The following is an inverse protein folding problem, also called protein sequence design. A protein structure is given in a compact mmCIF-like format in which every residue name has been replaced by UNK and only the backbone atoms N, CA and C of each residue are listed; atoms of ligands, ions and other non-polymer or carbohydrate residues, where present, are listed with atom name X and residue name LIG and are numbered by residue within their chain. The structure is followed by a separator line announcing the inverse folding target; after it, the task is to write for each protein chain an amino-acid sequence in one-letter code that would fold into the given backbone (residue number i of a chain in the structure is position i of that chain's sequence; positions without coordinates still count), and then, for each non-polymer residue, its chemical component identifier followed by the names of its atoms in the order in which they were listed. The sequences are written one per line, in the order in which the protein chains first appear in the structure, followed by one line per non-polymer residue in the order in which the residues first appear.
data_IF_752674722315
#
_entry.id   IF_752674722315
#
_cell.length_a   1.000
_cell.length_b   1.000
_cell.length_c   1.000
_cell.angle_alpha   90.00
_cell.angle_beta   90.00
_cell.angle_gamma   90.00
#
_symmetry.space_group_name_H-M   'P 1'
#
loop_
_entity.id
_entity.type
_entity.pdbx_description
1 polymer ?
#
# COMPACT_ATOMS: atom_id res chain seq x y z
N UNK A 1 -7.62 -13.26 -5.91
CA UNK A 1 -7.53 -11.78 -5.29
C UNK A 1 -8.40 -11.19 -5.37
N UNK A 2 -9.99 -11.79 -5.95
CA UNK A 2 -10.81 -11.33 -5.94
C UNK A 2 -11.59 -10.44 -4.76
N UNK A 3 -11.41 -11.14 -4.00
CA UNK A 3 -12.10 -10.49 -2.76
C UNK A 3 -11.14 -10.36 -1.37
N UNK A 4 -10.34 -9.52 -2.18
CA UNK A 4 -8.68 -8.45 -1.69
C UNK A 4 -9.24 -6.83 -2.08
N UNK A 5 -9.99 -6.25 -0.34
CA UNK A 5 -10.31 -4.49 -1.06
C UNK A 5 -9.59 -3.80 -0.80
N UNK A 6 -9.03 -3.69 -2.45
CA UNK A 6 -7.48 -2.33 -2.44
C UNK A 6 -7.72 -1.53 -2.22
N UNK A 7 -9.10 -0.60 -0.92
CA UNK A 7 -8.94 1.12 -1.10
C UNK A 7 -10.68 0.49 -0.15
N UNK A 8 -10.17 1.61 0.62
CA UNK A 8 -11.36 2.07 1.56
C UNK A 8 -11.35 3.58 1.69
N UNK A 9 -12.75 3.95 1.16
CA UNK A 9 -12.69 5.63 1.23
C UNK A 9 -13.62 5.70 2.05
N UNK A 10 -13.56 6.99 2.72
CA UNK A 10 -14.22 7.89 3.88
C UNK A 10 -14.93 9.30 3.35
N UNK A 11 -15.81 9.51 3.48
CA UNK A 11 -16.81 10.36 3.39
C UNK A 11 -16.94 11.54 4.57
N UNK A 12 -16.45 12.44 4.82
CA UNK A 12 -16.75 13.28 5.94
C UNK A 12 -17.47 14.49 5.51
N UNK A 13 -17.45 14.60 4.15
CA UNK A 13 -18.36 16.15 3.54
C UNK A 13 -18.11 16.48 2.53
N UNK A 14 -18.00 17.81 1.94
CA UNK A 14 -18.32 18.08 0.50
C UNK A 14 -16.80 19.19 0.28
N UNK A 15 -15.95 19.35 0.82
CA UNK A 15 -14.92 20.47 1.08
C UNK A 15 -14.39 20.49 -0.29
N UNK A 16 -14.43 21.42 -1.24
CA UNK A 16 -13.61 20.94 -2.66
C UNK A 16 -11.76 20.10 -2.52
N UNK A 17 -11.56 19.13 -2.01
CA UNK A 17 -10.42 19.29 -1.61
C UNK A 17 -10.66 17.21 -1.45
N UNK A 18 -9.39 16.27 -1.74
CA UNK A 18 -9.79 14.89 -1.71
C UNK A 18 -8.97 14.83 -0.66
N UNK A 19 -8.50 13.92 0.33
CA UNK A 19 -7.13 13.21 1.28
C UNK A 19 -6.90 11.81 0.69
N UNK A 20 -6.12 11.78 -0.06
CA UNK A 20 -5.29 10.47 -0.56
C UNK A 20 -4.01 9.92 0.39
N UNK A 21 -4.05 8.39 0.93
CA UNK A 21 -3.35 8.04 1.61
C UNK A 21 -2.73 6.68 1.06
N UNK A 22 -1.44 6.72 0.23
CA UNK A 22 -0.83 5.91 -0.57
C UNK A 22 -0.45 4.47 0.18
N UNK A 23 0.25 4.89 1.64
CA UNK A 23 0.95 3.73 2.46
C UNK A 23 0.00 3.47 3.46
N UNK A 24 -1.13 3.41 3.38
CA UNK A 24 -2.02 3.40 4.62
C UNK A 24 -2.02 1.69 5.20
N UNK A 25 -1.56 0.73 4.64
CA UNK A 25 -1.67 -0.20 5.67
C UNK A 25 -0.35 -0.52 4.99
N UNK A 26 -0.13 -2.19 5.87
CA UNK A 26 0.93 -3.08 5.47
C UNK A 26 0.54 -4.58 4.95
N UNK A 27 -0.46 -4.43 5.08
CA UNK A 27 -1.63 -5.68 4.51
C UNK A 27 -0.89 -6.40 3.08
N UNK A 28 -0.85 -7.58 3.01
CA UNK A 28 -0.95 -8.12 1.93
C UNK A 28 -1.69 -9.39 2.01
N UNK A 29 -2.19 -9.68 0.47
CA UNK A 29 -3.34 -10.30 0.00
C UNK A 29 -2.55 -12.04 0.51
N UNK A 30 -4.18 -12.86 1.21
CA UNK A 30 -2.99 -13.84 1.40
C UNK A 30 -2.33 -15.13 0.39
N UNK A 31 -2.94 -14.90 -0.55
CA UNK A 31 -2.02 -15.48 -2.10
C UNK A 31 -0.88 -15.10 -2.34
N UNK A 32 0.13 -14.06 -1.91
CA UNK A 32 0.94 -13.88 -2.17
C UNK A 32 1.76 -14.13 -0.79
N UNK A 33 1.31 -14.86 0.34
CA UNK A 33 2.21 -15.20 1.46
C UNK A 33 3.15 -14.28 2.16
N UNK A 34 2.62 -13.09 2.27
CA UNK A 34 2.94 -12.10 2.97
C UNK A 34 4.86 -11.56 2.11
N UNK A 35 4.69 -11.89 0.83
CA UNK A 35 5.73 -11.87 -0.13
C UNK A 35 6.94 -12.50 0.75
N UNK A 36 6.68 -13.11 1.80
CA UNK A 36 7.86 -14.11 2.05
C UNK A 36 8.61 -13.25 3.15
N UNK A 37 8.22 -12.57 3.60
CA UNK A 37 8.54 -11.69 4.90
C UNK A 37 7.84 -12.12 6.41
N UNK A 38 8.67 -11.95 7.62
CA UNK A 38 8.12 -12.36 8.21
C UNK A 38 6.75 -11.01 8.75
N UNK A 39 6.02 -10.99 9.52
CA UNK A 39 5.59 -10.21 10.49
C UNK A 39 5.93 -8.66 10.78
N UNK A 40 7.17 -8.81 11.59
CA UNK A 40 7.77 -7.68 12.07
C UNK A 40 7.80 -6.84 11.33
N UNK A 41 8.66 -7.52 10.15
CA UNK A 41 9.49 -6.91 8.96
C UNK A 41 8.43 -5.88 8.15
N UNK A 42 7.30 -6.43 7.92
CA UNK A 42 6.24 -6.10 7.51
C UNK A 42 5.38 -4.67 8.01
N UNK A 43 5.62 -4.87 9.36
CA UNK A 43 5.41 -3.48 10.82
C UNK A 43 5.98 -2.67 10.69
N UNK A 44 6.67 -2.65 10.08
CA UNK A 44 8.22 -1.70 9.81
C UNK A 44 7.88 -0.70 8.84
N UNK A 45 8.45 0.69 8.87
CA UNK A 45 8.20 1.92 7.90
C UNK A 45 8.73 1.34 6.30
N UNK A 46 9.28 -0.02 5.94
CA UNK A 46 9.38 -0.61 4.24
C UNK A 46 8.06 -0.90 4.15
N UNK A 47 6.98 -1.58 5.18
CA UNK A 47 5.86 -2.36 4.75
C UNK A 47 4.55 -1.18 4.75
N UNK A 48 4.63 -0.01 5.36
CA UNK A 48 4.04 1.56 5.47
C UNK A 48 4.41 2.36 5.77
N UNK A 49 3.34 3.47 5.69
CA UNK A 49 3.87 4.41 6.22
C UNK A 49 3.62 4.77 7.53
N UNK A 50 3.61 4.17 9.06
CA UNK A 50 3.02 4.23 10.48
C UNK A 50 2.61 5.17 11.00
N UNK A 51 1.20 5.16 11.03
CA UNK A 51 0.45 6.69 11.28
C UNK A 51 -0.17 7.47 10.18
N UNK A 52 0.18 6.97 8.79
CA UNK A 52 -0.52 7.56 7.89
C UNK A 52 -1.92 7.96 7.80
N UNK A 53 -2.74 6.61 8.46
CA UNK A 53 -3.87 6.29 7.72
C UNK A 53 -4.52 6.93 9.25
N UNK A 54 -4.24 7.37 10.15
CA UNK A 54 -4.63 8.08 11.45
C UNK A 54 -4.59 9.44 11.19
N UNK A 55 -3.88 10.01 10.13
CA UNK A 55 -3.22 11.05 9.94
C UNK A 55 -4.49 11.55 8.90
N UNK A 56 -4.53 10.68 7.87
CA UNK A 56 -5.45 10.93 6.71
C UNK A 56 -6.85 10.86 7.85
N UNK A 57 -7.50 10.09 8.72
CA UNK A 57 -8.82 9.99 9.02
C UNK A 57 -9.15 11.59 9.76
N UNK A 58 -8.15 11.82 10.70
CA UNK A 58 -7.97 13.18 11.17
C UNK A 58 -8.30 14.19 9.91
N UNK A 59 -7.33 14.36 9.50
CA UNK A 59 -7.25 15.46 8.60
C UNK A 59 -8.95 15.42 7.59
N UNK A 60 -9.48 14.45 7.15
CA UNK A 60 -10.73 14.28 6.44
C UNK A 60 -11.58 14.47 7.18
N UNK A 61 -12.10 14.24 8.36
CA UNK A 61 -12.60 14.92 9.53
C UNK A 61 -12.69 16.29 9.85
N UNK A 62 -11.43 16.90 9.88
CA UNK A 62 -11.19 18.01 10.26
C UNK A 62 -11.95 19.36 8.70
N UNK A 63 -11.35 19.07 7.79
CA UNK A 63 -11.59 19.20 6.63
C UNK A 63 -12.72 19.00 5.75
N UNK A 64 -13.58 18.12 6.60
CA UNK A 64 -14.78 17.62 5.97
C UNK A 64 -14.37 17.35 4.53
N UNK A 65 -14.08 16.51 3.87
CA UNK A 65 -13.45 16.18 2.76
C UNK A 65 -13.66 14.72 2.75
N UNK A 66 -13.64 13.91 1.55
CA UNK A 66 -13.56 12.72 1.55
C UNK A 66 -12.15 12.13 1.47
N UNK A 67 -11.68 10.82 1.29
CA UNK A 67 -10.63 10.51 1.67
C UNK A 67 -10.40 8.86 1.10
N UNK A 68 -9.34 8.94 0.51
CA UNK A 68 -9.11 7.65 -0.09
C UNK A 68 -7.79 6.80 0.50
N UNK A 69 -7.93 5.64 1.09
CA UNK A 69 -6.74 5.02 1.53
C UNK A 69 -6.47 3.67 0.77
N UNK A 70 -5.11 3.34 0.37
CA UNK A 70 -4.83 1.84 0.41
C UNK A 70 -4.78 1.07 1.13
N UNK A 71 -5.12 -0.19 1.16
CA UNK A 71 -5.32 -1.03 2.01
C UNK A 71 -4.13 -1.96 1.89
N UNK A 72 -3.23 -2.24 0.88
CA UNK A 72 -2.39 -3.07 0.82
C UNK A 72 -0.87 -2.53 0.88
N UNK A 73 -0.16 -2.96 1.06
CA UNK A 73 1.61 -3.14 1.55
C UNK A 73 2.10 -2.26 0.33
N UNK A 74 2.69 -1.19 0.25
CA UNK A 74 3.49 -0.73 -0.49
C UNK A 74 4.42 -1.60 -1.39
N UNK A 75 4.79 -2.56 -0.59
CA UNK A 75 6.08 -3.82 -1.05
C UNK A 75 5.40 -4.97 -2.05
N UNK A 76 3.60 -5.18 -2.37
CA UNK A 76 2.92 -5.59 -3.31
C UNK A 76 3.51 -5.11 -4.22
N UNK A 77 2.94 -3.44 -4.52
CA UNK A 77 2.93 -2.94 -5.62
C UNK A 77 2.89 -1.16 -5.11
N UNK A 78 3.98 -0.63 -5.49
CA UNK A 78 3.48 1.38 -4.69
C UNK A 78 2.97 1.86 -5.25
N UNK A 79 1.80 2.16 -5.09
CA UNK A 79 0.71 3.23 -5.67
C UNK A 79 1.43 4.47 -5.84
N UNK A 80 2.42 5.02 -4.87
CA UNK A 80 2.82 6.30 -5.14
C UNK A 80 4.03 6.24 -6.07
N UNK A 81 3.95 5.33 -7.28
CA UNK A 81 5.29 5.21 -8.26
C UNK A 81 4.69 5.18 -9.60
N UNK A 82 4.98 5.53 -10.97
CA UNK A 82 4.87 5.76 -12.05
C UNK A 82 5.50 3.85 -12.29
N UNK A 83 3.72 3.51 -13.56
CA UNK A 83 3.93 1.98 -13.60
C UNK A 83 5.24 1.64 -14.61
N UNK A 84 5.87 2.35 -15.30
CA UNK A 84 7.42 2.22 -15.70
C UNK A 84 8.45 2.01 -14.80
N UNK A 85 8.67 2.47 -13.35
CA UNK A 85 9.31 2.32 -12.28
C UNK A 85 10.25 1.53 -12.18
N UNK A 86 11.81 0.84 -12.05
CA UNK A 86 11.99 -0.60 -11.73
C UNK A 86 11.53 -0.87 -10.10
N UNK A 87 11.51 0.10 -9.55
CA UNK A 87 11.11 -0.36 -8.09
C UNK A 87 9.32 -0.27 -7.50
N UNK A 88 8.80 -0.41 -9.28
CA UNK A 88 7.25 -0.02 -8.52
C UNK A 88 6.57 -1.53 -7.62
N UNK A 89 7.40 -2.64 -8.15
CA UNK A 89 7.62 -3.75 -7.25
C UNK A 89 9.04 -3.95 -6.43
N UNK A 90 9.19 -3.56 -5.39
CA UNK A 90 10.54 -3.77 -4.98
C UNK A 90 11.21 -5.04 -5.13
N UNK A 91 12.06 -5.29 -5.38
CA UNK A 91 12.75 -6.81 -4.94
C UNK A 91 14.05 -6.57 -4.12
N UNK A 92 13.83 -5.51 -3.01
CA UNK A 92 14.30 -5.25 -1.84
C UNK A 92 14.03 -3.82 -1.18
N UNK A 93 14.30 -3.28 -0.04
CA UNK A 93 13.76 -2.32 0.62
C UNK A 93 14.50 -2.26 2.06
N UNK A 94 15.07 -0.53 2.15
CA UNK A 94 16.28 -0.59 3.25
C UNK A 94 17.66 -1.69 2.95
N UNK A 95 17.48 -2.09 2.10
CA UNK A 95 18.66 -3.66 2.14
C UNK A 95 18.26 -5.06 2.63
N UNK A 96 17.04 -5.38 2.42
CA UNK A 96 16.50 -6.04 3.36
C UNK A 96 15.43 -6.96 1.56
N UNK A 97 15.90 -8.05 1.12
CA UNK A 97 15.51 -8.49 -0.13
C UNK A 97 14.00 -9.39 0.07
N UNK A 98 12.97 -8.81 -0.69
CA UNK A 98 12.00 -9.15 -0.05
C UNK A 98 12.11 -10.69 -0.90
N UNK A 99 11.43 -11.78 -0.38
CA UNK A 99 11.48 -13.12 -1.61
C UNK A 99 9.98 -13.37 -2.04
N UNK A 100 8.99 -12.85 -2.42
CA UNK A 100 8.09 -12.71 -3.22
C UNK A 100 8.26 -11.84 -4.18
N UNK A 101 9.25 -10.91 -4.42
CA UNK A 101 9.48 -10.21 -5.28
C UNK A 101 10.45 -10.51 -6.03
N UNK A 102 11.36 -11.72 -6.10
CA UNK A 102 12.28 -11.76 -6.53
C UNK A 102 12.51 -12.44 -8.37
N UNK A 103 12.48 -12.49 -9.27
CA UNK A 103 12.17 -13.09 -10.72
C UNK A 103 11.29 -13.17 -11.16
N UNK A 104 10.20 -11.77 -11.11
CA UNK A 104 8.98 -12.29 -11.40
C UNK A 104 9.03 -11.74 -12.72
N UNK A 105 7.88 -12.67 -13.46
CA UNK A 105 7.69 -12.49 -14.74
C UNK A 105 6.55 -11.38 -15.02
N UNK A 106 6.24 -11.17 -16.26
CA UNK A 106 4.88 -10.11 -16.47
C UNK A 106 3.94 -10.54 -16.04
N UNK A 107 3.33 -11.99 -16.12
CA UNK A 107 1.96 -12.43 -15.73
C UNK A 107 2.54 -12.43 -14.28
N UNK A 108 3.53 -12.51 -13.55
CA UNK A 108 3.51 -12.09 -11.77
C UNK A 108 3.19 -10.97 -11.90
N UNK A 109 3.85 -9.80 -12.34
CA UNK A 109 3.22 -8.41 -12.33
C UNK A 109 2.27 -8.14 -12.71
N UNK A 110 1.71 -8.28 -13.60
CA UNK A 110 0.32 -8.12 -14.59
C UNK A 110 -0.64 -8.47 -13.06
N UNK A 111 -0.58 -9.30 -12.12
CA UNK A 111 -1.14 -10.03 -11.08
C UNK A 111 -1.34 -8.56 -10.26
N UNK A 112 -0.52 -7.92 -9.79
CA UNK A 112 -0.32 -6.89 -8.79
C UNK A 112 -1.10 -5.91 -8.82
#
# INVERSE_FOLDING_TARGET
MTDFPVAETLDCGNAPLFVFVDHASNAVPESFDDLGLPKDVLGTHIGWDIGAAALGRNLSKRLKAKALFCRFSRLLIDPNRSLDKPDLIPFEADRIPIPGNQDLTAADRHQR
#
